data_IF_989231910268
#
_entry.id   IF_989231910268
#
_cell.length_a   1.000
_cell.length_b   1.000
_cell.length_c   1.000
_cell.angle_alpha   90.00
_cell.angle_beta   90.00
_cell.angle_gamma   90.00
#
_symmetry.space_group_name_H-M   'P 1'
#
loop_
_entity.id
_entity.type
_entity.pdbx_description
1 polymer ?
#
# COMPACT_ATOMS: atom_id res chain seq x y z
N UNK A 1 80.23 -10.44 -19.86
CA UNK A 1 79.22 -10.08 -20.99
C UNK A 1 78.19 -10.97 -20.62
N UNK A 2 78.25 -11.92 -20.42
CA UNK A 2 77.21 -13.00 -20.42
C UNK A 2 76.49 -13.12 -19.15
N UNK A 3 77.08 -13.19 -17.70
CA UNK A 3 76.27 -13.15 -16.43
C UNK A 3 74.99 -12.30 -16.43
N UNK A 4 75.25 -10.73 -17.28
CA UNK A 4 74.45 -10.03 -17.20
C UNK A 4 73.18 -10.69 -17.61
N UNK A 5 73.24 -10.98 -19.32
CA UNK A 5 72.03 -11.16 -19.60
C UNK A 5 71.52 -12.41 -19.27
N UNK A 6 72.08 -13.30 -18.56
CA UNK A 6 71.16 -14.65 -17.59
C UNK A 6 70.60 -14.09 -16.37
N UNK A 7 71.41 -12.71 -15.68
CA UNK A 7 70.21 -12.06 -14.23
C UNK A 7 69.22 -11.62 -15.38
N UNK A 8 69.16 -10.83 -16.57
CA UNK A 8 67.79 -10.46 -17.27
C UNK A 8 66.95 -11.00 -17.71
N UNK A 9 67.38 -12.25 -18.12
CA UNK A 9 66.27 -13.39 -18.57
C UNK A 9 65.71 -13.78 -17.13
N UNK A 10 66.67 -14.39 -16.68
CA UNK A 10 65.57 -14.80 -15.46
C UNK A 10 64.60 -13.98 -14.52
N UNK A 11 65.12 -12.66 -14.15
CA UNK A 11 64.22 -11.65 -13.85
C UNK A 11 62.59 -11.23 -15.23
N UNK A 12 62.68 -11.18 -16.36
CA UNK A 12 62.06 -11.52 -17.11
C UNK A 12 60.56 -12.65 -17.00
N UNK A 13 61.42 -13.57 -17.10
CA UNK A 13 60.60 -15.06 -16.82
C UNK A 13 60.13 -15.04 -15.40
N UNK A 14 60.56 -14.16 -14.05
CA UNK A 14 60.00 -14.09 -13.04
C UNK A 14 58.60 -13.24 -13.15
N UNK A 15 58.89 -12.32 -13.62
CA UNK A 15 57.71 -11.15 -14.30
C UNK A 15 56.40 -11.68 -14.97
N UNK A 16 57.22 -12.41 -16.12
CA UNK A 16 56.21 -13.24 -16.58
C UNK A 16 55.14 -14.19 -16.06
N UNK A 17 55.85 -14.69 -15.44
CA UNK A 17 54.78 -15.63 -14.00
C UNK A 17 54.30 -14.99 -12.69
N UNK A 18 54.47 -14.34 -12.87
CA UNK A 18 54.00 -12.86 -11.81
C UNK A 18 52.38 -11.91 -12.70
N UNK A 19 52.45 -11.96 -14.09
CA UNK A 19 51.89 -11.35 -15.00
C UNK A 19 50.54 -12.53 -15.26
N UNK A 20 50.87 -13.57 -15.40
CA UNK A 20 50.30 -14.70 -15.64
C UNK A 20 49.21 -15.46 -14.47
N UNK A 21 50.03 -15.12 -13.24
CA UNK A 21 48.88 -15.40 -12.21
C UNK A 21 48.11 -13.90 -11.80
N UNK A 22 48.63 -12.65 -12.05
CA UNK A 22 47.81 -11.92 -11.94
C UNK A 22 46.65 -11.72 -13.09
N UNK A 23 46.99 -12.63 -13.57
CA UNK A 23 45.91 -12.44 -15.59
C UNK A 23 44.58 -13.60 -14.44
N UNK A 24 45.39 -14.92 -14.28
CA UNK A 24 44.58 -15.97 -13.73
C UNK A 24 43.23 -15.64 -12.35
N UNK A 25 44.29 -14.63 -11.46
CA UNK A 25 43.51 -13.99 -10.55
C UNK A 25 42.47 -13.33 -10.89
N UNK A 26 42.73 -11.77 -12.01
CA UNK A 26 41.48 -11.59 -12.38
C UNK A 26 39.89 -12.15 -13.37
N UNK A 27 40.57 -13.39 -13.76
CA UNK A 27 39.75 -13.99 -14.76
C UNK A 27 38.46 -14.63 -13.49
N UNK A 28 39.19 -15.09 -12.70
CA UNK A 28 38.58 -15.91 -11.36
C UNK A 28 37.85 -14.74 -10.78
N UNK A 29 37.77 -13.54 -10.21
CA UNK A 29 37.31 -12.36 -10.16
C UNK A 29 36.34 -12.34 -10.57
N UNK A 30 36.41 -12.53 -12.30
CA UNK A 30 35.32 -11.81 -13.17
C UNK A 30 34.37 -12.98 -12.87
N UNK A 31 35.00 -14.51 -13.06
CA UNK A 31 33.55 -15.28 -12.79
C UNK A 31 32.99 -15.12 -11.72
N UNK A 32 33.44 -14.45 -10.41
CA UNK A 32 32.61 -14.78 -9.25
C UNK A 32 31.71 -13.51 -9.42
N UNK A 33 32.29 -12.36 -9.72
CA UNK A 33 31.02 -11.28 -9.95
C UNK A 33 30.39 -11.49 -11.22
N UNK A 34 30.25 -12.20 -12.59
CA UNK A 34 29.49 -12.66 -13.14
C UNK A 34 27.93 -14.04 -12.30
N UNK A 35 28.77 -14.66 -11.75
CA UNK A 35 28.20 -15.67 -10.73
C UNK A 35 27.38 -14.84 -9.95
N UNK A 36 27.40 -14.30 -9.50
CA UNK A 36 27.09 -13.37 -8.05
C UNK A 36 25.70 -12.43 -9.15
N UNK A 37 26.26 -11.60 -10.16
CA UNK A 37 25.09 -10.69 -10.53
C UNK A 37 24.39 -12.09 -11.40
N UNK A 38 24.35 -13.06 -11.77
CA UNK A 38 23.09 -13.94 -12.46
C UNK A 38 22.44 -14.26 -10.76
N UNK A 39 23.24 -14.73 -9.62
CA UNK A 39 21.82 -14.91 -8.95
C UNK A 39 21.31 -13.78 -8.05
N UNK A 40 22.15 -12.47 -8.73
CA UNK A 40 21.13 -11.06 -8.14
C UNK A 40 20.08 -11.20 -9.55
N UNK A 41 20.38 -10.92 -10.61
CA UNK A 41 19.22 -11.18 -11.39
C UNK A 41 18.29 -12.36 -11.50
N UNK A 42 18.47 -13.68 -11.05
CA UNK A 42 17.08 -14.61 -10.92
C UNK A 42 16.58 -14.12 -9.53
N UNK A 43 16.77 -13.28 -8.30
CA UNK A 43 15.97 -12.93 -7.32
C UNK A 43 15.58 -11.64 -7.53
N UNK A 44 15.70 -10.76 -8.52
CA UNK A 44 15.34 -9.60 -9.17
C UNK A 44 13.88 -10.35 -9.98
N UNK A 45 14.33 -11.25 -10.70
CA UNK A 45 13.17 -12.13 -11.64
C UNK A 45 11.86 -12.55 -11.42
N UNK A 46 12.55 -13.42 -9.41
CA UNK A 46 11.25 -13.86 -8.99
C UNK A 46 10.92 -12.22 -8.19
N UNK A 47 11.41 -11.54 -7.64
CA UNK A 47 11.01 -10.22 -7.01
C UNK A 47 10.00 -9.72 -8.11
N UNK A 48 10.39 -9.89 -9.57
CA UNK A 48 9.29 -8.71 -11.05
C UNK A 48 8.39 -9.61 -11.29
N UNK A 49 8.15 -11.17 -10.51
CA UNK A 49 6.57 -12.02 -10.92
C UNK A 49 5.33 -10.67 -10.39
N UNK A 50 4.86 -10.71 -11.38
CA UNK A 50 3.27 -10.56 -10.49
C UNK A 50 2.81 -11.34 -9.38
N UNK A 51 2.56 -11.29 -8.52
CA UNK A 51 2.00 -12.16 -7.69
C UNK A 51 0.86 -13.38 -8.37
N UNK A 52 1.34 -14.21 -8.77
CA UNK A 52 1.19 -15.14 -9.67
C UNK A 52 0.23 -16.55 -8.63
N UNK A 53 -1.06 -16.12 -8.18
CA UNK A 53 -2.00 -16.71 -7.58
C UNK A 53 -3.07 -15.92 -7.04
N UNK A 54 -4.20 -16.14 -6.69
CA UNK A 54 -5.65 -15.34 -6.32
C UNK A 54 -5.02 -14.48 -5.06
N UNK A 55 -4.77 -13.70 -5.09
CA UNK A 55 -4.67 -12.98 -3.69
C UNK A 55 -5.70 -13.42 -2.69
N UNK A 56 -5.04 -14.66 -2.02
CA UNK A 56 -5.89 -14.93 -0.70
C UNK A 56 -6.47 -14.04 -0.38
N UNK A 57 -7.31 -12.97 0.03
CA UNK A 57 -7.84 -12.69 0.76
C UNK A 57 -7.90 -13.02 2.09
N UNK A 58 -7.70 -13.50 3.19
CA UNK A 58 -7.43 -13.83 4.42
C UNK A 58 -7.64 -12.71 5.49
N UNK A 59 -8.41 -12.68 5.89
CA UNK A 59 -9.34 -11.86 6.89
C UNK A 59 -8.36 -11.95 8.35
N UNK A 60 -8.25 -10.94 8.87
CA UNK A 60 -6.94 -10.91 9.97
C UNK A 60 -6.89 -12.17 10.76
N UNK A 61 -7.41 -13.21 10.92
CA UNK A 61 -7.27 -14.52 11.67
C UNK A 61 -7.51 -15.55 10.58
N UNK A 62 -7.27 -15.43 9.34
CA UNK A 62 -7.62 -16.78 7.91
C UNK A 62 -9.48 -16.85 7.56
N UNK A 63 -9.48 -17.88 6.46
CA UNK A 63 -10.50 -17.68 6.06
C UNK A 63 -12.00 -18.21 6.84
N UNK A 64 -11.84 -18.59 8.24
CA UNK A 64 -12.67 -19.12 8.85
C UNK A 64 -13.09 -18.48 10.41
N UNK A 65 -12.34 -17.20 10.58
CA UNK A 65 -12.61 -16.58 11.60
C UNK A 65 -14.01 -16.22 11.85
N UNK A 66 -14.35 -16.61 13.13
CA UNK A 66 -16.20 -15.82 13.12
C UNK A 66 -15.56 -14.27 13.59
N UNK A 67 -16.69 -13.44 14.04
CA UNK A 67 -16.91 -12.15 14.14
C UNK A 67 -16.65 -11.82 15.40
N UNK A 68 -16.69 -12.72 16.63
CA UNK A 68 -16.28 -13.01 17.19
C UNK A 68 -14.61 -13.44 17.91
N UNK A 69 -13.90 -14.35 17.16
CA UNK A 69 -12.64 -14.34 17.34
C UNK A 69 -11.60 -12.96 16.24
N UNK A 70 -12.76 -12.41 15.57
CA UNK A 70 -12.10 -10.57 14.88
C UNK A 70 -12.05 -10.05 16.20
N UNK A 71 -12.89 -9.79 16.56
CA UNK A 71 -12.91 -8.87 18.05
C UNK A 71 -12.57 -8.73 19.08
N UNK A 72 -12.00 -10.29 19.42
CA UNK A 72 -10.90 -10.50 20.80
C UNK A 72 -9.75 -10.26 19.93
N UNK A 73 -8.87 -10.31 19.39
CA UNK A 73 -7.79 -10.11 18.13
C UNK A 73 -7.73 -8.52 17.89
N UNK A 74 -8.71 -7.96 17.54
CA UNK A 74 -8.93 -6.71 17.57
C UNK A 74 -8.44 -5.83 18.72
N UNK A 75 -9.55 -6.35 19.82
CA UNK A 75 -9.36 -5.16 21.25
C UNK A 75 -8.19 -5.25 21.93
N UNK A 76 -7.63 -6.94 21.54
CA UNK A 76 -6.20 -6.77 22.13
C UNK A 76 -5.29 -6.35 21.14
N UNK A 77 -5.15 -6.28 19.75
CA UNK A 77 -4.17 -5.49 19.41
C UNK A 77 -4.85 -4.00 19.82
N UNK A 78 -5.40 -3.70 20.17
CA UNK A 78 -6.07 -2.41 20.08
C UNK A 78 -5.22 -2.21 21.78
N UNK A 79 -5.33 -2.92 22.91
CA UNK A 79 -5.06 -2.84 24.06
C UNK A 79 -2.94 -2.74 24.30
N UNK A 80 -2.72 -3.11 23.09
CA UNK A 80 -1.12 -3.31 22.48
C UNK A 80 -0.43 -1.83 21.66
N UNK A 81 -1.36 -1.06 21.52
CA UNK A 81 -0.82 -0.01 21.14
C UNK A 81 -0.53 0.85 22.06
N UNK A 82 0.57 1.47 22.38
CA UNK A 82 1.08 2.68 22.91
C UNK A 82 0.23 3.64 23.61
N UNK A 83 0.11 4.00 24.68
CA UNK A 83 -0.51 5.06 25.51
C UNK A 83 -0.07 6.48 24.88
N UNK A 84 0.62 6.53 24.01
CA UNK A 84 1.82 7.64 23.42
C UNK A 84 2.47 7.43 22.36
N UNK A 85 1.71 7.68 20.95
CA UNK A 85 2.10 7.30 19.76
C UNK A 85 2.63 8.66 19.08
N UNK A 86 4.02 8.45 19.13
CA UNK A 86 5.13 10.03 18.47
C UNK A 86 5.07 9.51 16.99
N UNK A 87 4.85 10.38 15.99
CA UNK A 87 4.76 10.31 14.45
C UNK A 87 6.44 10.00 14.46
N UNK A 88 6.67 9.56 13.28
CA UNK A 88 8.14 8.87 12.99
C UNK A 88 8.97 9.92 11.92
N UNK A 89 7.69 10.97 11.47
CA UNK A 89 8.41 11.78 10.56
C UNK A 89 8.53 13.43 10.85
N UNK A 90 8.03 13.62 12.59
CA UNK A 90 7.56 14.48 12.53
C UNK A 90 7.80 14.28 14.72
N UNK A 91 9.23 14.69 15.36
CA UNK A 91 8.88 14.27 16.85
C UNK A 91 8.59 14.40 18.05
N UNK A 92 7.72 15.83 17.30
CA UNK A 92 7.10 16.83 17.85
C UNK A 92 5.38 16.80 18.19
N UNK A 93 5.08 15.89 17.55
CA UNK A 93 3.65 14.95 17.19
C UNK A 93 3.44 13.86 17.74
N UNK A 94 2.91 14.03 19.21
CA UNK A 94 2.34 13.40 19.90
C UNK A 94 0.94 12.94 19.87
N UNK A 95 0.01 11.73 20.08
CA UNK A 95 -0.81 11.70 20.01
C UNK A 95 -1.57 11.00 21.64
N UNK A 96 -1.92 10.43 22.36
CA UNK A 96 -2.71 10.29 23.31
C UNK A 96 -3.55 9.35 23.06
N UNK A 97 -3.55 8.03 23.60
CA UNK A 97 -4.50 7.19 23.26
C UNK A 97 -5.87 7.82 24.34
N UNK A 98 -7.27 7.52 23.62
CA UNK A 98 -7.95 8.15 23.95
C UNK A 98 -8.61 6.73 24.99
N UNK A 99 -9.35 7.18 26.58
CA UNK A 99 -9.89 6.34 27.13
C UNK A 99 -10.75 5.42 27.06
N UNK A 100 -11.02 4.22 26.97
CA UNK A 100 -12.55 3.18 26.84
C UNK A 100 -12.87 3.13 25.85
N UNK A 101 -12.01 3.17 24.70
CA UNK A 101 -12.28 2.82 23.45
C UNK A 101 -12.23 1.23 23.50
N UNK A 102 -13.17 0.66 22.68
CA UNK A 102 -13.60 -0.49 22.50
C UNK A 102 -14.03 -0.91 20.95
N UNK A 103 -13.59 -2.08 20.63
CA UNK A 103 -14.63 -2.60 18.94
C UNK A 103 -15.66 -3.43 19.58
N UNK A 104 -16.74 -2.63 19.16
CA UNK A 104 -18.33 -3.52 19.86
C UNK A 104 -18.79 -4.56 18.22
N UNK A 105 -18.84 -4.08 17.58
CA UNK A 105 -19.27 -5.51 16.39
C UNK A 105 -17.96 -5.56 15.39
N UNK A 106 -17.93 -6.78 15.00
CA UNK A 106 -17.21 -6.91 13.55
C UNK A 106 -18.29 -7.54 12.69
N UNK A 107 -17.64 -7.32 11.16
CA UNK A 107 -19.18 -7.93 10.32
C UNK A 107 -17.76 -8.76 9.55
N UNK A 108 -17.56 -9.85 8.62
CA UNK A 108 -17.15 -10.43 7.84
C UNK A 108 -17.66 -9.98 6.43
N UNK A 109 -16.83 -10.08 5.80
CA UNK A 109 -17.62 -9.19 4.34
C UNK A 109 -17.14 -10.93 3.26
N UNK A 110 -17.79 -10.97 2.10
CA UNK A 110 -17.35 -12.27 1.17
C UNK A 110 -16.21 -12.00 0.62
N UNK A 111 -15.13 -10.75 0.66
CA UNK A 111 -14.08 -10.59 -0.07
C UNK A 111 -12.93 -10.75 1.05
N UNK A 112 -13.29 -11.49 1.83
CA UNK A 112 -12.52 -11.42 3.25
C UNK A 112 -12.09 -9.78 3.98
N UNK A 113 -13.01 -9.00 3.81
CA UNK A 113 -12.54 -8.13 4.43
C UNK A 113 -13.13 -7.65 5.77
N UNK A 114 -12.78 -6.82 6.90
CA UNK A 114 -13.80 -6.90 8.46
C UNK A 114 -14.11 -5.42 8.11
N UNK A 115 -15.53 -5.26 8.37
CA UNK A 115 -16.25 -4.19 9.20
C UNK A 115 -16.01 -3.75 10.10
N UNK A 116 -15.33 -2.99 11.26
CA UNK A 116 -15.45 -2.72 12.51
C UNK A 116 -16.00 -1.55 12.82
N UNK A 117 -16.48 -2.17 14.01
CA UNK A 117 -17.51 -0.55 15.00
C UNK A 117 -16.68 -0.21 16.26
N UNK A 118 -16.40 1.06 16.57
CA UNK A 118 -16.15 1.47 17.94
C UNK A 118 -17.18 2.05 18.25
N UNK A 119 -16.92 1.86 19.80
CA UNK A 119 -18.16 2.74 20.43
C UNK A 119 -18.29 4.09 20.48
N UNK A 120 -16.86 4.93 20.02
CA UNK A 120 -16.63 6.44 20.40
C UNK A 120 -16.05 7.01 19.09
N UNK A 121 -16.81 7.91 18.40
CA UNK A 121 -15.51 8.85 17.58
C UNK A 121 -14.15 9.27 17.92
N UNK A 122 -14.18 9.22 19.13
CA UNK A 122 -12.43 9.63 19.45
C UNK A 122 -11.48 8.20 19.36
N UNK A 123 -11.81 6.89 19.64
CA UNK A 123 -11.63 6.33 19.00
C UNK A 123 -10.91 5.88 17.53
N UNK A 124 -12.11 6.03 16.73
CA UNK A 124 -12.17 6.20 15.00
C UNK A 124 -11.34 7.34 14.99
N UNK A 125 -10.88 8.47 14.79
CA UNK A 125 -10.45 9.99 14.79
C UNK A 125 -9.10 9.68 15.06
N UNK A 126 -8.58 9.19 16.16
CA UNK A 126 -7.34 8.41 16.59
C UNK A 126 -7.05 7.57 16.25
N UNK A 127 -7.18 6.68 14.98
CA UNK A 127 -6.89 5.53 14.49
C UNK A 127 -6.70 6.03 12.70
N UNK A 128 -7.39 7.23 12.45
CA UNK A 128 -7.10 7.72 11.24
C UNK A 128 -5.44 8.77 10.95
N UNK A 129 -5.07 8.90 12.13
CA UNK A 129 -3.65 9.18 12.16
C UNK A 129 -2.75 8.17 11.97
N UNK A 130 -1.86 8.93 10.49
CA UNK A 130 -1.21 7.58 10.16
C UNK A 130 -0.21 7.10 11.26
N UNK A 131 0.31 7.42 11.76
CA UNK A 131 1.59 7.00 12.95
C UNK A 131 0.58 5.95 13.67
N UNK A 132 -0.43 6.31 14.07
CA UNK A 132 -0.98 5.20 14.59
C UNK A 132 -1.97 4.28 14.23
N UNK A 133 -2.58 4.56 12.80
CA UNK A 133 -2.92 3.38 11.67
C UNK A 133 -1.84 2.42 11.40
N UNK A 134 -0.72 2.97 11.55
CA UNK A 134 0.90 2.05 10.83
C UNK A 134 0.72 1.43 12.22
N UNK A 135 0.94 1.45 13.71
CA UNK A 135 1.29 0.65 14.48
C UNK A 135 0.15 -0.44 15.26
N UNK A 136 -1.22 0.18 14.77
CA UNK A 136 -2.40 -1.15 14.87
C UNK A 136 -2.09 -1.86 13.62
N UNK A 137 -1.65 -1.39 12.48
CA UNK A 137 -1.58 -2.61 11.32
C UNK A 137 -0.37 -3.26 11.79
N UNK A 138 0.38 -3.07 12.42
CA UNK A 138 2.07 -3.98 13.03
C UNK A 138 1.26 -4.74 13.71
N UNK A 139 0.18 -4.04 15.06
CA UNK A 139 -0.37 -5.32 15.91
C UNK A 139 -0.98 -6.27 15.26
N UNK A 140 -1.84 -5.94 14.13
CA UNK A 140 -2.76 -7.08 13.87
C UNK A 140 -2.07 -8.37 12.54
N UNK A 141 -0.78 -7.79 12.32
CA UNK A 141 -0.61 -8.69 11.35
C UNK A 141 0.23 -7.94 9.51
N UNK A 142 1.54 -8.53 9.16
CA UNK A 142 2.00 -8.15 8.07
C UNK A 142 1.37 -7.89 6.73
N UNK A 143 0.08 -8.37 6.41
CA UNK A 143 -0.86 -8.51 5.41
C UNK A 143 -2.39 -7.69 6.10
N UNK A 144 -2.37 -6.45 6.72
CA UNK A 144 -3.79 -5.73 7.45
C UNK A 144 -3.65 -4.09 7.02
N UNK A 145 -4.60 -4.18 6.00
CA UNK A 145 -4.94 -2.98 5.72
C UNK A 145 -5.91 -2.21 5.57
N UNK A 146 -5.89 -1.02 6.29
CA UNK A 146 -7.16 -0.07 7.24
C UNK A 146 -6.88 0.77 5.67
N UNK A 147 -8.29 0.74 5.50
CA UNK A 147 -9.09 1.64 4.76
C UNK A 147 -10.08 2.73 5.66
N UNK A 148 -9.99 3.82 4.92
CA UNK A 148 -11.15 4.61 5.66
C UNK A 148 -12.53 4.06 4.78
N UNK A 149 -13.73 4.19 4.99
CA UNK A 149 -15.29 3.76 4.57
C UNK A 149 -15.25 4.72 3.80
N UNK A 150 -15.30 4.65 2.35
CA UNK A 150 -16.01 4.97 1.26
C UNK A 150 -17.26 4.94 1.42
N UNK A 151 -18.07 5.80 1.32
CA UNK A 151 -19.92 5.74 1.00
C UNK A 151 -20.22 5.55 -0.63
N UNK A 152 -20.76 5.14 -1.11
CA UNK A 152 -21.29 5.58 -2.45
C UNK A 152 -22.79 6.02 -1.92
N UNK A 153 -22.72 7.25 -3.19
CA UNK A 153 -24.30 8.33 -3.43
C UNK A 153 -24.41 8.23 -4.51
N UNK A 154 -25.80 7.65 -4.19
CA UNK A 154 -26.36 8.37 -5.91
C UNK A 154 -26.82 9.27 -5.82
N UNK A 155 -26.26 9.68 -7.71
CA UNK A 155 -26.47 11.16 -7.62
C UNK A 155 -27.72 10.95 -8.61
N UNK A 156 -28.85 11.78 -8.78
CA UNK A 156 -29.88 11.20 -9.77
C UNK A 156 -30.24 12.74 -10.19
N UNK A 157 -30.47 12.47 -11.57
CA UNK A 157 -31.27 13.44 -12.70
C UNK A 157 -29.75 13.97 -13.13
N UNK A 158 -28.96 13.97 -13.45
CA UNK A 158 -27.93 14.70 -13.86
C UNK A 158 -28.04 15.04 -15.30
N UNK A 159 -28.17 15.71 -15.69
CA UNK A 159 -27.74 16.01 -17.37
C UNK A 159 -26.94 15.21 -18.74
N UNK A 160 -27.70 14.70 -19.42
CA UNK A 160 -26.04 13.75 -19.99
C UNK A 160 -25.84 14.76 -20.61
N UNK A 161 -25.84 15.94 -21.17
CA UNK A 161 -24.18 17.05 -21.70
C UNK A 161 -23.32 16.91 -20.71
N UNK A 162 -23.64 16.38 -19.53
CA UNK A 162 -22.11 16.67 -18.34
C UNK A 162 -21.23 14.77 -18.44
N UNK A 163 -21.82 14.44 -19.90
CA UNK A 163 -21.32 12.47 -20.19
C UNK A 163 -19.41 13.15 -20.06
N UNK A 164 -18.52 13.51 -20.75
CA UNK A 164 -17.38 13.73 -20.78
C UNK A 164 -16.60 14.76 -19.78
N UNK A 165 -17.34 15.45 -18.90
CA UNK A 165 -17.02 16.22 -17.75
C UNK A 165 -17.25 15.82 -16.56
N UNK A 166 -18.05 14.42 -16.12
CA UNK A 166 -18.41 14.25 -15.10
C UNK A 166 -17.82 13.95 -13.95
N UNK A 167 -16.75 13.37 -14.50
CA UNK A 167 -15.21 12.97 -13.48
C UNK A 167 -14.67 13.92 -13.11
N UNK A 168 -14.73 15.41 -13.95
CA UNK A 168 -13.93 16.53 -13.74
C UNK A 168 -15.15 17.41 -12.58
N UNK A 169 -16.20 17.12 -13.02
CA UNK A 169 -16.90 17.51 -11.89
C UNK A 169 -16.78 17.41 -10.57
N UNK A 170 -16.36 16.52 -10.12
CA UNK A 170 -15.92 15.90 -8.69
C UNK A 170 -15.00 17.09 -8.10
N UNK A 171 -13.70 17.78 -8.95
CA UNK A 171 -13.06 19.16 -7.77
C UNK A 171 -14.17 20.42 -7.97
N UNK A 172 -15.37 20.47 -8.68
CA UNK A 172 -16.22 21.37 -8.75
C UNK A 172 -17.16 21.42 -7.61
N UNK A 173 -17.78 19.93 -7.58
CA UNK A 173 -18.38 20.03 -6.06
C UNK A 173 -17.86 19.78 -5.00
N UNK A 174 -16.77 19.68 -4.94
CA UNK A 174 -15.96 19.81 -4.01
C UNK A 174 -15.52 21.33 -3.01
N UNK A 175 -15.45 22.22 -4.37
CA UNK A 175 -15.16 23.54 -4.16
C UNK A 175 -16.37 24.62 -3.94
N UNK A 176 -17.33 23.98 -4.38
CA UNK A 176 -19.11 24.80 -4.12
C UNK A 176 -19.53 24.28 -3.15
N UNK A 177 -19.01 23.25 -2.28
CA UNK A 177 -19.55 22.73 -1.19
C UNK A 177 -18.82 22.46 0.34
N UNK A 178 -17.93 23.28 0.34
CA UNK A 178 -17.04 23.59 0.75
C UNK A 178 -15.94 21.96 1.24
N UNK A 179 -16.32 20.96 0.97
CA UNK A 179 -15.11 19.95 1.04
C UNK A 179 -14.00 19.45 1.03
N UNK A 180 -13.31 18.86 1.73
CA UNK A 180 -11.88 18.90 0.84
C UNK A 180 -11.57 18.17 -0.34
N UNK A 181 -10.26 18.67 -0.73
CA UNK A 181 -10.24 18.52 -2.12
C UNK A 181 -9.63 17.04 -1.78
N UNK A 182 -10.41 16.38 -2.92
CA UNK A 182 -10.02 14.75 -2.82
C UNK A 182 -11.38 13.96 -1.84
N UNK A 183 -11.96 14.23 -1.25
CA UNK A 183 -12.90 13.46 -0.59
C UNK A 183 -14.11 13.26 -1.16
N UNK A 184 -14.39 13.77 -2.43
CA UNK A 184 -15.09 12.93 -3.83
C UNK A 184 -13.84 11.85 -4.39
N UNK A 185 -13.86 10.44 -3.95
CA UNK A 185 -12.98 9.86 -4.35
C UNK A 185 -13.30 9.51 -6.12
N UNK A 186 -14.46 9.41 -6.69
CA UNK A 186 -14.43 8.90 -7.92
C UNK A 186 -16.28 9.56 -7.96
N UNK A 187 -16.42 9.86 -9.46
CA UNK A 187 -17.34 10.01 -9.88
C UNK A 187 -18.18 9.31 -11.11
N UNK A 188 -18.79 8.61 -11.28
CA UNK A 188 -19.57 7.34 -12.59
C UNK A 188 -20.50 7.45 -12.66
N UNK A 189 -20.76 7.70 -14.02
CA UNK A 189 -22.36 7.42 -14.33
C UNK A 189 -22.43 5.73 -13.93
N UNK A 190 -23.98 5.52 -13.28
CA UNK A 190 -24.26 4.15 -13.38
C UNK A 190 -24.29 3.11 -14.06
N UNK A 191 -25.15 3.56 -15.60
CA UNK A 191 -25.05 3.19 -16.60
C UNK A 191 -24.21 3.84 -17.73
N UNK A 192 -23.66 2.49 -18.56
CA UNK A 192 -22.94 3.16 -19.53
C UNK A 192 -23.24 3.85 -20.38
N UNK A 193 -22.90 5.27 -20.94
CA UNK A 193 -23.20 6.20 -21.54
C UNK A 193 -23.21 5.81 -23.16
N UNK A 194 -22.49 5.00 -23.35
CA UNK A 194 -22.53 4.76 -25.09
C UNK A 194 -23.39 3.83 -25.58
N UNK A 195 -23.94 2.89 -24.62
CA UNK A 195 -24.25 1.35 -24.70
C UNK A 195 -26.05 1.46 -24.13
N UNK A 196 -25.82 2.25 -23.25
CA UNK A 196 -27.35 2.19 -22.40
C UNK A 196 -28.06 3.11 -22.46
N UNK A 197 -28.04 4.29 -22.84
CA UNK A 197 -28.97 5.42 -23.07
C UNK A 197 -30.03 5.63 -24.15
N UNK A 198 -31.04 6.20 -24.09
CA UNK A 198 -31.84 6.53 -24.87
C UNK A 198 -31.66 7.53 -25.75
N UNK A 199 -32.10 7.39 -27.17
CA UNK A 199 -31.78 8.46 -27.70
C UNK A 199 -32.46 9.89 -27.55
N UNK A 200 -33.86 9.57 -26.55
CA UNK A 200 -34.34 10.87 -26.04
C UNK A 200 -34.14 11.33 -24.69
N UNK A 201 -33.32 10.38 -24.06
CA UNK A 201 -33.05 10.73 -22.63
C UNK A 201 -31.96 11.80 -22.64
N UNK A 202 -32.68 12.75 -21.71
CA UNK A 202 -32.20 13.82 -21.37
C UNK A 202 -31.16 14.03 -19.68
N UNK A 203 -31.66 13.24 -19.30
CA UNK A 203 -30.67 12.29 -17.73
C UNK A 203 -30.62 11.47 -17.36
N UNK A 204 -29.80 11.22 -16.61
CA UNK A 204 -29.00 10.10 -16.25
C UNK A 204 -28.83 9.96 -14.41
N UNK A 205 -28.53 8.80 -14.22
CA UNK A 205 -27.89 8.92 -12.59
C UNK A 205 -26.56 8.34 -12.42
N UNK A 206 -26.02 8.81 -11.89
CA UNK A 206 -24.35 8.61 -11.25
C UNK A 206 -24.31 7.92 -9.80
N UNK A 207 -23.27 7.60 -9.69
CA UNK A 207 -22.87 7.02 -8.49
C UNK A 207 -21.12 8.38 -7.88
N UNK A 208 -21.61 8.66 -7.18
CA UNK A 208 -20.43 9.02 -6.32
C UNK A 208 -19.77 8.03 -4.75
N UNK A 209 -18.24 7.94 -5.00
CA UNK A 209 -17.90 7.84 -4.16
C UNK A 209 -17.05 8.52 -3.13
N UNK A 210 -17.81 8.73 -1.91
CA UNK A 210 -16.75 9.60 -0.90
C UNK A 210 -16.69 9.00 0.43
N UNK A 211 -15.26 10.07 0.42
CA UNK A 211 -14.52 9.43 1.97
C UNK A 211 -15.22 10.16 3.04
N UNK A 212 -15.39 9.10 3.97
CA UNK A 212 -16.42 10.04 5.41
C UNK A 212 -15.50 10.87 6.11
N UNK A 213 -16.11 11.77 6.07
CA UNK A 213 -16.05 13.01 6.45
C UNK A 213 -16.94 13.72 7.09
N UNK A 214 -17.40 13.25 7.77
CA UNK A 214 -18.47 13.95 8.82
C UNK A 214 -17.56 14.82 9.48
N UNK A 215 -17.82 16.17 9.03
CA UNK A 215 -17.57 17.33 9.41
C UNK A 215 -17.49 17.14 10.50
N UNK A 216 -16.70 17.81 11.57
CA UNK A 216 -16.19 18.47 12.91
C UNK A 216 -16.60 19.89 12.88
N UNK A 217 -18.37 19.72 13.06
CA UNK A 217 -18.67 21.60 13.84
C UNK A 217 -18.98 20.93 14.92
#
# INVERSE_FOLDING_TARGET
MTEVIDNANQKLQQEDEKRKKEIAEADRQRQEIDKTREEVLEKLKEAAQPPQGPTQTTNILGRNATPEEVLTKVNEAWKAIPDVVVAEDDEYDSYDKPEGIKFVTARLLSNGGVILEINTFYGTHFLKHPAVRRHFQKTLGKDVSIKDRQYSILVEFLPITLQQRLADMATIIEEDNFYTKGDIHQIRWMRDPENSWRKDQQYAHASSQERDTKHVN
#
